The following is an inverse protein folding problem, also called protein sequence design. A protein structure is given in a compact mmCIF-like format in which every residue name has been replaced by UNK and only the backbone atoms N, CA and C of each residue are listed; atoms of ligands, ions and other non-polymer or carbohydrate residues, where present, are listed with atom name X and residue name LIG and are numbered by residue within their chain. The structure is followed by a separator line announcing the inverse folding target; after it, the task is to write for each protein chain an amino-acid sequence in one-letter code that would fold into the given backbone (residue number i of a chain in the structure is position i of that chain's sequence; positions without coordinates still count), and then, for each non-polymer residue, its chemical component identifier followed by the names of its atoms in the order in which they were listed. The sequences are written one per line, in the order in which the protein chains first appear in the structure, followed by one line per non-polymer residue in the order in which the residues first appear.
data_IF_256298760700
#
_entry.id   IF_256298760700
#
_cell.length_a   1.000
_cell.length_b   1.000
_cell.length_c   1.000
_cell.angle_alpha   90.00
_cell.angle_beta   90.00
_cell.angle_gamma   90.00
#
_symmetry.space_group_name_H-M   'P 1'
#
loop_
_entity.id
_entity.type
_entity.pdbx_description
1 polymer ?
#
# COMPACT_ATOMS: atom_id res chain seq x y z
N UNK A 1 -12.91 -2.26 4.88
CA UNK A 1 -12.24 -1.20 4.06
C UNK A 1 -11.02 -0.65 3.58
N UNK A 2 -10.38 -0.42 5.32
CA UNK A 2 -9.02 -0.37 4.93
C UNK A 2 -8.24 -1.58 4.40
N UNK A 3 -8.53 -2.16 5.07
CA UNK A 3 -7.60 -3.90 4.75
C UNK A 3 -7.98 -4.12 3.34
N UNK A 4 -9.08 -3.91 2.89
CA UNK A 4 -9.53 -4.31 1.70
C UNK A 4 -8.01 -3.22 0.59
N UNK A 5 -8.58 -2.34 0.22
CA UNK A 5 -8.15 -1.58 -0.07
C UNK A 5 -6.22 -1.84 0.22
N UNK A 6 -5.44 -2.25 1.00
CA UNK A 6 -4.32 -2.10 1.41
C UNK A 6 -3.90 -3.62 0.65
N UNK A 7 -4.57 -4.39 1.15
CA UNK A 7 -4.25 -5.85 0.44
C UNK A 7 -4.16 -5.71 -1.18
N UNK A 8 -5.00 -4.89 -2.14
CA UNK A 8 -5.08 -4.60 -3.68
C UNK A 8 -3.59 -3.67 -3.75
N UNK A 9 -3.32 -2.43 -2.80
CA UNK A 9 -2.26 -2.38 -2.84
C UNK A 9 -1.05 -2.77 -3.10
N UNK A 10 -0.91 -4.12 -1.91
CA UNK A 10 0.46 -4.62 -1.96
C UNK A 10 0.44 -5.83 -2.72
N UNK A 11 -0.69 -5.98 -3.47
CA UNK A 11 -0.83 -7.23 -4.46
C UNK A 11 -0.36 -6.47 -5.77
N UNK A 12 -0.52 -5.19 -5.93
CA UNK A 12 -0.03 -4.10 -7.33
C UNK A 12 -1.72 -4.29 -7.98
N UNK A 13 -2.71 -4.72 -7.69
CA UNK A 13 -4.22 -4.44 -8.18
C UNK A 13 -4.68 -3.46 -8.06
N UNK A 14 -4.33 -2.42 -7.22
CA UNK A 14 -4.74 -1.16 -6.74
C UNK A 14 -3.91 -0.35 -6.48
N UNK A 15 -3.60 1.06 -7.33
CA UNK A 15 -2.90 2.09 -6.73
C UNK A 15 -3.15 3.10 -5.76
N UNK A 16 -2.45 2.98 -4.43
CA UNK A 16 -3.02 3.58 -3.29
C UNK A 16 -3.14 5.35 -3.83
N UNK A 17 -2.55 5.90 -4.89
CA UNK A 17 -3.09 7.11 -4.89
C UNK A 17 -4.93 7.16 -5.70
N UNK A 18 -5.27 5.61 -5.97
CA UNK A 18 -6.65 5.62 -6.04
C UNK A 18 -7.68 5.42 -5.46
N UNK A 19 -6.83 5.02 -4.16
CA UNK A 19 -7.82 4.85 -3.18
C UNK A 19 -8.54 5.89 -2.57
N UNK A 20 -10.04 6.32 -2.49
CA UNK A 20 -11.00 7.10 -2.36
C UNK A 20 -10.01 8.01 -0.37
N UNK A 21 -10.25 9.01 -0.77
CA UNK A 21 -9.36 10.08 0.25
C UNK A 21 -9.46 9.74 2.13
N UNK A 22 -10.79 9.17 1.80
CA UNK A 22 -11.64 9.17 3.37
C UNK A 22 -10.98 7.64 4.15
N UNK A 23 -10.07 6.89 3.17
CA UNK A 23 -9.40 5.25 3.36
C UNK A 23 -8.11 6.31 3.15
N UNK A 24 -7.70 6.93 2.47
CA UNK A 24 -6.37 6.55 1.39
C UNK A 24 -5.49 6.82 2.81
N UNK A 25 -5.25 7.97 4.15
CA UNK A 25 -4.54 8.23 4.93
C UNK A 25 -4.66 7.14 5.66
N UNK A 26 -5.49 6.16 5.94
CA UNK A 26 -5.54 5.08 6.89
C UNK A 26 -4.30 4.33 6.21
N UNK A 27 -5.27 3.97 4.56
CA UNK A 27 -4.52 3.47 3.32
C UNK A 27 -2.45 3.39 4.04
N UNK A 28 -2.04 4.41 3.65
CA UNK A 28 -0.77 5.00 3.63
C UNK A 28 -0.44 4.65 5.18
N UNK A 29 -0.81 5.09 6.19
CA UNK A 29 0.06 5.05 7.49
C UNK A 29 0.12 3.45 8.19
N UNK A 30 -1.11 2.64 7.28
CA UNK A 30 -0.73 1.30 7.61
C UNK A 30 0.34 0.94 6.87
N UNK A 31 0.55 0.91 5.71
CA UNK A 31 1.57 0.29 4.48
C UNK A 31 3.01 1.01 5.06
N UNK A 32 3.07 2.18 5.79
CA UNK A 32 4.62 2.95 6.46
C UNK A 32 4.48 1.97 7.32
N UNK A 33 3.53 2.24 8.62
CA UNK A 33 3.75 1.05 9.51
C UNK A 33 4.12 -0.46 9.31
N UNK A 34 3.91 -1.29 8.13
CA UNK A 34 4.32 -2.12 7.86
C UNK A 34 5.63 -2.35 7.28
N UNK A 35 6.24 -1.25 6.84
CA UNK A 35 7.86 -0.95 6.23
C UNK A 35 7.49 -1.11 4.52
N UNK A 36 6.04 -0.73 4.11
CA UNK A 36 6.08 -0.69 2.48
C UNK A 36 6.38 1.16 2.51
N UNK A 37 7.28 1.40 1.39
CA UNK A 37 7.50 2.17 0.63
C UNK A 37 6.26 2.85 -0.52
N UNK A 38 6.11 3.96 0.05
CA UNK A 38 4.77 4.62 -1.12
C UNK A 38 5.72 5.10 -2.53
N UNK A 39 5.61 4.35 -3.79
CA UNK A 39 6.09 5.02 -4.71
C UNK A 39 5.37 6.36 -4.89
N UNK A 40 5.79 6.86 -6.21
CA UNK A 40 5.69 7.94 -6.74
C UNK A 40 3.89 7.58 -8.25
N UNK A 41 4.15 6.55 -8.80
CA UNK A 41 3.79 6.05 -9.17
C UNK A 41 2.48 5.45 -9.30
N UNK A 42 2.15 5.67 -7.96
CA UNK A 42 0.77 5.12 -6.90
C UNK A 42 1.40 3.99 -6.51
N UNK A 43 2.46 2.66 -6.47
CA UNK A 43 2.57 1.34 -6.34
C UNK A 43 3.43 1.63 -4.74
N UNK A 44 3.21 0.49 -4.45
CA UNK A 44 4.33 0.22 -3.00
C UNK A 44 5.03 -0.88 -2.95
N UNK A 45 6.09 -0.33 -2.75
CA UNK A 45 7.06 -1.51 -2.82
C UNK A 45 7.33 -2.07 -1.08
N UNK A 46 7.79 -3.20 -0.49
CA UNK A 46 8.10 -3.93 0.32
C UNK A 46 9.62 -3.12 0.52
N UNK A 47 10.15 -2.38 1.61
CA UNK A 47 11.08 -1.91 2.53
C UNK A 47 11.85 -3.06 2.85
N UNK A 48 11.69 -4.43 3.06
CA UNK A 48 12.55 -5.50 3.67
C UNK A 48 12.82 -6.02 2.36
N UNK A 49 14.44 -6.29 2.30
CA UNK A 49 14.70 -7.59 0.92
C UNK A 49 14.27 -8.83 2.28
N UNK A 50 12.96 -9.37 2.02
CA UNK A 50 12.73 -10.78 2.60
C UNK A 50 11.32 -11.24 1.46
N UNK A 51 11.34 -12.22 0.82
CA UNK A 51 10.72 -13.21 0.62
C UNK A 51 9.70 -13.13 -0.34
N UNK A 52 10.01 -13.41 -1.87
CA UNK A 52 9.49 -13.48 -2.57
C UNK A 52 9.43 -15.35 -2.38
N UNK A 53 8.53 -16.26 -1.74
CA UNK A 53 8.21 -16.93 -1.64
C UNK A 53 7.72 -17.69 -2.92
#
# INVERSE_FOLDING_TARGET
MVKFFEERVINGLKKWTDVPELWNKKVIERLQKDGYVLNEDGTVTESKPGIVK
#
